data_IF_799916416132
#
_entry.id   IF_799916416132
#
_cell.length_a   1.000
_cell.length_b   1.000
_cell.length_c   1.000
_cell.angle_alpha   90.00
_cell.angle_beta   90.00
_cell.angle_gamma   90.00
#
_symmetry.space_group_name_H-M   'P 1'
#
loop_
_entity.id
_entity.type
_entity.pdbx_description
1 polymer ?
#
# COMPACT_ATOMS: atom_id res chain seq x y z
N UNK A 1 -29.18 1.56 -11.18
CA UNK A 1 -29.31 2.61 -9.82
C UNK A 1 -27.90 2.39 -9.12
N UNK A 2 -27.11 3.27 -8.61
CA UNK A 2 -26.33 3.15 -7.13
C UNK A 2 -26.73 2.29 -6.11
N UNK A 3 -25.61 1.53 -5.52
CA UNK A 3 -26.18 0.96 -4.34
C UNK A 3 -25.18 0.68 -2.70
N UNK A 4 -25.51 1.11 -1.98
CA UNK A 4 -24.77 0.80 -0.52
C UNK A 4 -25.18 -0.29 0.13
N UNK A 5 -23.89 -1.09 0.24
CA UNK A 5 -24.16 -1.96 1.75
C UNK A 5 -23.67 -1.75 2.69
N UNK A 6 -24.54 -2.35 3.82
CA UNK A 6 -24.34 -2.16 4.87
C UNK A 6 -23.83 -4.05 5.41
N UNK A 7 -22.78 -3.63 6.08
CA UNK A 7 -22.20 -4.56 6.55
C UNK A 7 -22.20 -4.74 8.16
N UNK A 8 -23.03 -5.79 8.99
CA UNK A 8 -23.20 -5.60 10.10
C UNK A 8 -22.75 -6.74 11.00
N UNK A 9 -21.46 -6.29 11.98
CA UNK A 9 -20.76 -7.66 12.49
C UNK A 9 -21.37 -8.02 13.80
N UNK A 10 -22.53 -7.97 14.25
CA UNK A 10 -22.90 -8.20 16.03
C UNK A 10 -23.57 -9.76 15.51
N UNK A 11 -22.87 -10.91 16.77
CA UNK A 11 -23.09 -11.67 17.15
C UNK A 11 -24.44 -11.98 17.88
N UNK A 12 -25.37 -10.55 17.69
CA UNK A 12 -27.12 -11.02 18.60
C UNK A 12 -27.57 -11.39 17.22
N UNK A 13 -28.55 -12.53 17.78
CA UNK A 13 -29.37 -12.70 16.00
C UNK A 13 -30.57 -11.63 16.48
N UNK A 14 -31.00 -10.76 17.58
CA UNK A 14 -32.15 -10.08 17.81
C UNK A 14 -31.32 -8.47 18.31
N UNK A 15 -31.74 -7.46 18.10
CA UNK A 15 -32.30 -6.43 19.85
C UNK A 15 -30.28 -5.83 19.30
N UNK A 16 -29.39 -5.85 17.98
CA UNK A 16 -28.26 -5.50 18.22
C UNK A 16 -28.64 -3.80 17.87
N UNK A 17 -27.84 -3.15 18.51
CA UNK A 17 -28.00 -1.70 19.01
C UNK A 17 -26.77 -1.20 17.79
N UNK A 18 -26.06 -2.02 17.36
CA UNK A 18 -25.05 -1.50 15.65
C UNK A 18 -25.59 -1.74 14.56
N UNK A 19 -26.50 -2.72 15.03
CA UNK A 19 -27.63 -3.69 13.37
C UNK A 19 -28.66 -2.25 13.40
N UNK A 20 -29.57 -2.19 14.20
CA UNK A 20 -30.20 -0.62 14.41
C UNK A 20 -30.10 0.74 13.65
N UNK A 21 -28.19 1.08 14.14
CA UNK A 21 -28.13 2.08 13.80
C UNK A 21 -27.56 1.79 12.60
N UNK A 22 -27.24 0.60 12.10
CA UNK A 22 -26.77 0.26 10.86
C UNK A 22 -27.94 0.41 9.88
N UNK A 23 -29.73 0.26 10.17
CA UNK A 23 -30.70 0.28 9.96
C UNK A 23 -30.57 1.51 9.33
N UNK A 24 -30.42 2.56 10.30
CA UNK A 24 -30.99 4.03 10.17
C UNK A 24 -29.97 4.86 9.49
N UNK A 25 -28.51 4.48 8.86
CA UNK A 25 -27.38 4.91 8.10
C UNK A 25 -28.32 4.55 6.72
N UNK A 26 -28.37 3.36 6.54
CA UNK A 26 -29.07 2.91 4.85
C UNK A 26 -30.44 3.40 4.78
N UNK A 27 -30.97 3.56 5.96
CA UNK A 27 -32.15 4.75 5.66
C UNK A 27 -32.28 6.08 4.61
N UNK A 28 -31.44 6.46 5.66
CA UNK A 28 -30.63 7.66 5.37
C UNK A 28 -29.81 8.24 3.90
N UNK A 29 -29.09 6.58 3.36
CA UNK A 29 -28.55 6.76 2.25
C UNK A 29 -29.93 7.01 1.20
N UNK A 30 -30.76 5.67 1.44
CA UNK A 30 -31.74 6.02 0.21
C UNK A 30 -32.83 6.86 0.47
N UNK A 31 -32.71 7.73 1.41
CA UNK A 31 -33.41 8.92 0.80
C UNK A 31 -32.68 9.78 0.27
N UNK A 32 -31.12 9.45 -0.09
CA UNK A 32 -30.76 9.64 -1.33
C UNK A 32 -30.63 9.58 -3.02
N UNK A 33 -31.55 8.50 -2.71
CA UNK A 33 -32.40 7.87 -4.20
C UNK A 33 -31.01 6.65 -4.16
N UNK A 34 -30.37 6.08 -4.04
CA UNK A 34 -29.69 4.80 -3.40
C UNK A 34 -30.30 3.64 -3.47
N UNK A 35 -29.76 2.18 -3.68
CA UNK A 35 -30.45 1.34 -3.67
C UNK A 35 -29.79 0.65 -2.38
N UNK A 36 -29.99 0.21 -1.16
CA UNK A 36 -29.60 -0.17 0.12
C UNK A 36 -29.76 -1.54 0.38
N UNK A 37 -28.88 -2.57 0.55
CA UNK A 37 -28.61 -4.13 1.13
C UNK A 37 -27.98 -3.50 3.09
N UNK A 38 -28.52 -4.52 3.43
CA UNK A 38 -27.77 -5.42 4.63
C UNK A 38 -27.50 -6.70 5.03
N UNK A 39 -26.43 -6.78 4.68
CA UNK A 39 -25.72 -8.08 5.03
C UNK A 39 -25.42 -8.24 6.51
N UNK A 40 -25.54 -9.84 7.54
CA UNK A 40 -25.06 -9.82 8.64
C UNK A 40 -23.53 -11.14 7.96
N UNK A 41 -22.13 -10.21 8.81
CA UNK A 41 -21.12 -11.10 8.95
C UNK A 41 -21.36 -12.56 9.92
N UNK A 42 -22.63 -12.28 10.81
CA UNK A 42 -22.62 -13.88 11.37
C UNK A 42 -23.69 -15.15 10.54
N UNK A 43 -24.35 -14.45 9.39
CA UNK A 43 -25.01 -14.90 8.16
C UNK A 43 -24.15 -16.16 7.75
N UNK A 44 -22.58 -16.08 7.71
CA UNK A 44 -21.61 -16.35 6.87
C UNK A 44 -20.60 -17.30 7.68
N UNK A 45 -20.25 -18.29 7.50
CA UNK A 45 -19.88 -19.29 7.97
C UNK A 45 -17.96 -18.40 7.46
N UNK A 46 -17.30 -17.79 8.62
CA UNK A 46 -16.25 -17.24 7.64
C UNK A 46 -15.00 -18.44 8.68
N UNK A 47 -14.06 -19.16 8.12
CA UNK A 47 -13.13 -19.79 8.62
C UNK A 47 -12.53 -18.43 9.25
N UNK A 48 -11.56 -18.65 10.33
CA UNK A 48 -10.63 -18.03 10.80
C UNK A 48 -9.32 -18.43 9.72
N UNK A 49 -8.73 -17.34 9.67
CA UNK A 49 -6.94 -17.48 8.97
C UNK A 49 -6.19 -18.53 9.74
N UNK A 50 -5.65 -19.26 9.23
CA UNK A 50 -4.54 -20.31 9.52
C UNK A 50 -2.94 -19.86 9.29
N UNK A 51 -3.03 -19.28 9.23
CA UNK A 51 -1.83 -18.33 9.04
C UNK A 51 -0.56 -18.88 7.44
N UNK A 52 -1.22 -20.03 6.81
CA UNK A 52 -0.62 -20.71 6.16
C UNK A 52 0.41 -19.76 5.37
N UNK A 53 0.47 -18.32 5.27
CA UNK A 53 1.07 -17.40 4.21
C UNK A 53 1.20 -17.51 2.75
N UNK A 54 0.08 -18.54 1.80
CA UNK A 54 -0.20 -18.37 0.86
C UNK A 54 -0.63 -17.24 0.38
N UNK A 55 -1.68 -16.50 0.53
CA UNK A 55 -1.38 -15.08 0.30
C UNK A 55 -0.32 -13.93 0.11
N UNK A 56 0.86 -14.00 1.21
CA UNK A 56 1.74 -13.58 0.88
C UNK A 56 2.68 -13.68 -0.29
N UNK A 57 2.19 -15.16 -0.84
CA UNK A 57 3.06 -15.37 -1.94
C UNK A 57 2.53 -15.64 -2.61
N UNK A 58 1.49 -14.59 -3.64
CA UNK A 58 0.74 -14.74 -4.26
C UNK A 58 -0.13 -15.81 -4.77
N UNK A 59 -0.60 -16.59 -4.11
CA UNK A 59 -1.58 -17.68 -3.82
C UNK A 59 -2.67 -17.28 -3.63
N UNK A 60 -3.46 -17.86 -3.88
CA UNK A 60 -4.66 -18.18 -3.17
C UNK A 60 -5.12 -18.46 -1.67
N UNK A 61 -6.01 -18.33 -1.19
CA UNK A 61 -6.00 -18.70 0.26
C UNK A 61 -6.96 -20.31 -0.38
N UNK A 62 -5.95 -21.20 -0.24
CA UNK A 62 -6.70 -22.58 0.44
C UNK A 62 -7.96 -22.86 1.24
N UNK A 63 -8.70 -21.91 1.91
CA UNK A 63 -9.92 -22.25 3.20
C UNK A 63 -11.06 -22.02 2.06
N UNK A 64 -10.58 -20.87 0.71
CA UNK A 64 -11.65 -20.80 -0.42
C UNK A 64 -12.24 -22.31 -0.84
N UNK A 65 -11.53 -22.99 -1.02
CA UNK A 65 -11.80 -24.78 -1.33
C UNK A 65 -11.90 -25.56 -0.25
N UNK A 66 -12.64 -24.53 0.78
CA UNK A 66 -13.12 -25.91 2.02
C UNK A 66 -14.65 -25.37 1.63
N UNK A 67 -15.61 -26.54 1.45
CA UNK A 67 -17.04 -26.57 1.57
C UNK A 67 -18.00 -25.75 2.47
N UNK A 68 -17.31 -25.52 3.88
CA UNK A 68 -17.91 -24.56 5.08
C UNK A 68 -17.40 -23.40 5.07
N UNK A 69 -16.18 -22.72 4.27
CA UNK A 69 -16.11 -21.59 3.98
C UNK A 69 -17.14 -20.63 3.47
N UNK A 70 -18.16 -19.81 3.63
CA UNK A 70 -18.56 -18.95 2.52
C UNK A 70 -18.12 -17.54 2.11
N UNK A 71 -16.73 -17.10 2.62
CA UNK A 71 -15.91 -15.98 2.48
C UNK A 71 -16.47 -15.80 1.31
N UNK A 72 -16.17 -16.45 0.04
CA UNK A 72 -16.59 -16.04 -1.74
C UNK A 72 -17.67 -15.94 -1.53
N UNK A 73 -18.52 -16.05 -1.23
CA UNK A 73 -20.45 -16.12 -1.21
C UNK A 73 -20.35 -14.65 -0.58
N UNK A 74 -19.80 -14.27 0.49
CA UNK A 74 -19.65 -12.74 1.13
C UNK A 74 -19.18 -11.62 0.19
N UNK A 75 -18.46 -11.97 -0.31
CA UNK A 75 -17.34 -11.26 -1.56
C UNK A 75 -18.14 -10.73 -2.34
N UNK A 76 -19.09 -11.84 -3.02
CA UNK A 76 -19.53 -11.46 -4.42
C UNK A 76 -20.93 -11.13 -4.19
N UNK A 77 -21.06 -10.82 -2.85
CA UNK A 77 -22.19 -9.83 -2.70
C UNK A 77 -21.88 -8.78 -2.39
N UNK A 78 -20.78 -8.42 -1.94
CA UNK A 78 -19.95 -6.98 -1.88
C UNK A 78 -19.76 -6.13 -2.55
N UNK A 79 -19.43 -7.19 -4.29
CA UNK A 79 -19.22 -6.65 -5.30
C UNK A 79 -20.13 -5.87 -5.69
N UNK A 80 -21.29 -6.06 -5.70
CA UNK A 80 -22.06 -5.60 -6.24
C UNK A 80 -22.48 -3.79 -5.71
N UNK A 81 -21.76 -4.03 -4.61
CA UNK A 81 -22.58 -2.38 -3.83
C UNK A 81 -21.28 -1.47 -4.37
N UNK A 82 -21.57 0.16 -4.54
CA UNK A 82 -20.97 1.64 -5.00
C UNK A 82 -20.55 1.92 -4.14
N UNK A 83 -20.59 2.17 -2.64
CA UNK A 83 -20.15 2.23 -1.06
C UNK A 83 -20.90 1.15 -0.10
N UNK A 84 -20.66 1.65 0.85
CA UNK A 84 -20.40 0.75 2.07
C UNK A 84 -20.53 1.85 3.17
N UNK A 85 -21.22 0.36 4.24
CA UNK A 85 -21.28 1.28 5.35
C UNK A 85 -20.84 0.29 6.72
N UNK A 86 -20.14 0.25 7.77
CA UNK A 86 -19.50 -1.34 8.47
C UNK A 86 -19.97 -0.50 9.84
N UNK A 87 -20.59 -1.84 10.34
CA UNK A 87 -21.31 -1.71 11.89
C UNK A 87 -21.12 -2.41 12.50
N UNK A 88 -20.13 -2.08 13.70
CA UNK A 88 -19.48 -2.98 15.33
C UNK A 88 -20.17 -2.74 15.83
N UNK A 89 -20.49 -3.76 16.93
CA UNK A 89 -20.59 -3.73 18.47
C UNK A 89 -19.11 -3.61 18.74
N UNK A 90 -18.76 -3.47 20.17
CA UNK A 90 -17.62 -3.43 20.94
C UNK A 90 -17.80 -4.78 22.34
N UNK A 91 -16.92 -5.71 22.19
CA UNK A 91 -16.81 -6.94 22.98
C UNK A 91 -15.04 -6.93 23.24
N UNK A 92 -15.49 -6.85 24.48
CA UNK A 92 -13.71 -6.68 24.99
C UNK A 92 -13.18 -5.93 24.71
N UNK A 93 -13.63 -4.76 24.39
CA UNK A 93 -13.15 -3.39 24.39
C UNK A 93 -12.51 -3.70 22.71
N UNK A 94 -12.71 -4.20 22.06
CA UNK A 94 -12.24 -4.75 20.67
C UNK A 94 -13.43 -4.65 19.99
N UNK A 95 -13.25 -5.25 18.17
CA UNK A 95 -14.08 -5.88 17.57
C UNK A 95 -14.93 -6.99 17.53
N UNK A 96 -15.70 -7.87 17.68
CA UNK A 96 -16.40 -9.35 17.56
C UNK A 96 -15.39 -10.14 16.71
N UNK A 97 -15.63 -11.49 17.15
CA UNK A 97 -14.42 -12.26 16.33
C UNK A 97 -15.07 -12.47 15.04
N UNK A 98 -16.18 -12.65 14.29
CA UNK A 98 -16.65 -12.51 13.15
C UNK A 98 -16.06 -11.34 12.08
N UNK A 99 -15.74 -10.12 13.31
CA UNK A 99 -14.94 -8.62 12.31
C UNK A 99 -13.53 -9.47 12.09
N UNK A 100 -12.93 -10.13 13.06
CA UNK A 100 -11.75 -10.71 13.54
C UNK A 100 -11.61 -11.16 12.11
N UNK A 101 -12.11 -12.78 11.73
CA UNK A 101 -12.02 -13.77 10.88
C UNK A 101 -12.51 -12.96 9.67
N UNK A 102 -13.57 -11.75 8.90
CA UNK A 102 -13.31 -11.59 8.26
C UNK A 102 -11.77 -10.78 7.46
N UNK A 103 -11.87 -10.02 8.70
CA UNK A 103 -10.18 -8.60 8.90
C UNK A 103 -9.19 -9.80 8.16
N UNK A 104 -8.83 -10.84 8.94
CA UNK A 104 -7.77 -11.54 8.49
C UNK A 104 -7.59 -12.10 7.30
N UNK A 105 -8.65 -12.41 6.19
CA UNK A 105 -9.37 -12.82 5.02
C UNK A 105 -9.71 -11.74 4.52
N UNK A 106 -9.57 -10.73 4.59
CA UNK A 106 -10.01 -9.76 3.12
C UNK A 106 -9.24 -9.01 2.52
N UNK A 107 -7.90 -9.76 2.42
CA UNK A 107 -6.72 -9.64 1.56
C UNK A 107 -7.01 -10.72 0.78
N UNK A 108 -6.14 -10.28 -0.36
CA UNK A 108 -6.46 -11.01 -1.62
C UNK A 108 -7.04 -12.44 -1.94
N UNK A 109 -6.93 -13.08 -1.16
CA UNK A 109 -7.65 -14.30 -0.51
C UNK A 109 -8.81 -14.83 -1.47
N UNK A 110 -9.60 -13.48 -1.78
CA UNK A 110 -10.86 -14.25 -2.21
C UNK A 110 -11.40 -14.01 -3.22
N UNK A 111 -10.84 -13.04 -4.37
CA UNK A 111 -11.02 -12.22 -5.64
C UNK A 111 -9.71 -12.52 -6.66
N UNK A 112 -10.17 -13.39 -7.76
CA UNK A 112 -9.04 -14.04 -8.62
C UNK A 112 -9.36 -12.26 -9.53
N UNK A 113 -9.70 -11.52 -9.19
CA UNK A 113 -9.04 -10.19 -9.96
C UNK A 113 -8.27 -9.70 -9.55
N UNK A 114 -7.62 -10.08 -7.99
CA UNK A 114 -6.96 -9.33 -7.41
C UNK A 114 -5.36 -9.14 -7.70
N UNK A 115 -4.48 -8.34 -8.19
CA UNK A 115 -3.24 -8.43 -8.35
C UNK A 115 -2.32 -8.11 -7.19
N UNK A 116 -1.23 -8.67 -6.67
CA UNK A 116 -0.32 -8.70 -5.49
C UNK A 116 -0.03 -7.63 -5.96
N UNK A 117 0.76 -6.86 -5.48
CA UNK A 117 2.16 -5.80 -5.19
C UNK A 117 3.07 -6.27 -4.27
N UNK A 118 3.67 -5.97 -4.81
CA UNK A 118 5.44 -6.27 -2.87
C UNK A 118 5.35 -5.32 -3.19
N UNK A 119 4.88 -4.63 -2.03
CA UNK A 119 6.06 -3.62 -1.48
C UNK A 119 7.06 -3.67 -0.14
N UNK A 120 7.91 -2.66 -0.78
CA UNK A 120 9.51 -2.77 -0.16
C UNK A 120 9.02 -2.80 1.48
N UNK A 121 10.08 -2.92 2.47
CA UNK A 121 9.66 -3.71 4.10
C UNK A 121 8.97 -2.04 4.59
N UNK A 122 8.24 -0.92 3.80
CA UNK A 122 7.72 -0.04 4.43
C UNK A 122 6.44 0.18 4.40
N UNK A 123 5.70 -0.70 3.43
CA UNK A 123 4.75 -0.28 2.65
C UNK A 123 3.81 -2.05 3.65
N UNK A 124 2.82 -1.91 3.40
CA UNK A 124 1.64 -3.16 3.76
C UNK A 124 1.40 -3.20 2.83
N UNK A 125 1.96 -4.65 2.58
CA UNK A 125 1.36 -5.30 1.04
C UNK A 125 -0.10 -4.81 0.83
N UNK A 126 -0.24 -4.48 -0.05
CA UNK A 126 -1.74 -3.75 -0.70
C UNK A 126 -2.39 -4.32 -1.95
N UNK A 127 -3.52 -5.00 -1.57
CA UNK A 127 -4.07 -5.62 -2.97
C UNK A 127 -4.40 -4.32 -3.97
N UNK A 128 -4.25 -4.71 -5.01
CA UNK A 128 -4.94 -3.74 -6.10
C UNK A 128 -5.89 -4.75 -6.11
N UNK A 129 -7.29 -4.22 -5.46
CA UNK A 129 -8.39 -4.73 -5.41
C UNK A 129 -9.34 -3.63 -6.81
N UNK A 130 -9.26 -4.32 -7.67
CA UNK A 130 -10.20 -3.69 -8.67
C UNK A 130 -11.81 -3.58 -8.27
N UNK A 131 -12.31 -4.41 -7.64
CA UNK A 131 -14.02 -4.90 -7.42
C UNK A 131 -13.99 -3.40 -6.40
N UNK A 132 -13.40 -3.31 -5.32
CA UNK A 132 -13.22 -2.38 -4.40
C UNK A 132 -12.51 -0.98 -4.42
N UNK A 133 -11.65 -1.19 -5.36
CA UNK A 133 -10.77 0.33 -5.35
C UNK A 133 -11.50 1.45 -5.60
N UNK A 134 -11.13 2.57 -5.28
CA UNK A 134 -12.04 3.58 -5.12
C UNK A 134 -13.81 3.84 -4.79
N UNK A 135 -14.13 2.42 -4.07
CA UNK A 135 -15.71 2.89 -3.74
C UNK A 135 -15.40 3.47 -2.29
N UNK A 136 -16.38 4.34 -2.04
CA UNK A 136 -16.54 4.71 -0.97
C UNK A 136 -17.14 4.09 0.93
N UNK A 137 -16.54 4.34 2.11
CA UNK A 137 -16.75 3.05 3.37
C UNK A 137 -17.26 4.13 4.39
N UNK A 138 -18.29 4.15 4.98
CA UNK A 138 -18.38 4.79 6.34
C UNK A 138 -18.26 3.61 7.62
N UNK A 139 -18.06 3.96 8.58
CA UNK A 139 -17.96 2.72 9.66
C UNK A 139 -18.99 3.59 11.00
N UNK A 140 -19.74 2.48 11.48
CA UNK A 140 -19.96 2.62 12.72
C UNK A 140 -19.79 1.82 14.22
N UNK A 141 -19.27 2.38 15.07
CA UNK A 141 -18.89 1.46 16.16
C UNK A 141 -19.64 1.64 17.65
N UNK A 142 -20.10 1.11 17.60
CA UNK A 142 -21.18 1.18 19.21
C UNK A 142 -20.76 0.32 20.15
N UNK A 143 -20.33 1.08 21.57
CA UNK A 143 -19.77 0.75 22.72
C UNK A 143 -21.45 0.71 23.72
N UNK A 144 -21.18 -0.44 24.38
CA UNK A 144 -21.98 -0.02 26.14
C UNK A 144 -21.32 0.72 27.17
N UNK A 145 -20.02 0.95 26.74
CA UNK A 145 -19.08 1.54 27.36
C UNK A 145 -17.77 1.98 26.54
N UNK A 146 -16.58 2.24 27.08
CA UNK A 146 -15.40 2.27 26.70
C UNK A 146 -15.24 1.76 25.44
N UNK A 147 -14.28 2.04 24.75
CA UNK A 147 -13.52 0.92 23.51
C UNK A 147 -14.11 1.38 22.43
N UNK A 148 -15.04 1.97 21.41
CA UNK A 148 -15.36 2.56 20.65
C UNK A 148 -14.22 2.87 19.87
N UNK A 149 -13.37 3.54 20.10
CA UNK A 149 -11.68 4.46 19.78
C UNK A 149 -11.10 3.16 18.96
N UNK A 150 -10.80 1.84 20.40
CA UNK A 150 -9.95 0.92 20.15
C UNK A 150 -10.64 0.13 18.66
N UNK A 151 -12.06 -0.11 18.92
CA UNK A 151 -12.56 -0.67 17.18
C UNK A 151 -12.88 -0.01 16.04
N UNK A 152 -12.90 1.29 16.49
CA UNK A 152 -12.45 1.88 14.83
C UNK A 152 -11.00 1.94 14.49
N UNK A 153 -10.74 1.62 15.10
CA UNK A 153 -8.82 1.47 14.72
C UNK A 153 -8.77 0.14 14.46
N UNK A 154 -9.28 -0.76 14.50
CA UNK A 154 -9.02 -1.99 14.91
C UNK A 154 -9.73 -2.39 13.17
N UNK A 155 -10.96 -1.89 12.63
CA UNK A 155 -11.29 -1.84 11.34
C UNK A 155 -10.54 -1.01 10.15
N UNK A 156 -9.60 -0.01 9.97
CA UNK A 156 -8.91 0.68 9.80
C UNK A 156 -8.28 -0.40 8.41
N UNK A 157 -7.05 -1.02 8.47
CA UNK A 157 -6.47 -1.46 7.90
C UNK A 157 -7.00 -2.60 7.05
N UNK A 158 -8.11 -2.94 7.80
CA UNK A 158 -8.72 -3.63 6.33
C UNK A 158 -9.33 -2.66 5.54
N UNK A 159 -9.44 -1.70 5.49
CA UNK A 159 -10.56 -0.71 4.27
C UNK A 159 -8.97 -0.24 3.70
N UNK A 160 -7.67 -0.03 4.39
CA UNK A 160 -6.26 0.31 3.51
C UNK A 160 -6.37 -0.63 2.53
N UNK A 161 -6.34 -2.16 2.98
CA UNK A 161 -6.05 -3.19 2.40
C UNK A 161 -6.91 -3.37 1.09
N UNK A 162 -8.03 -3.49 1.33
CA UNK A 162 -8.71 -3.28 -0.30
C UNK A 162 -9.44 -2.04 -0.71
N UNK A 163 -8.83 -0.79 -0.43
CA UNK A 163 -8.51 0.11 -1.20
C UNK A 163 -9.68 1.05 -1.00
N UNK A 164 -10.61 0.72 0.00
CA UNK A 164 -11.82 1.68 0.14
C UNK A 164 -11.83 2.98 0.81
N UNK A 165 -12.07 4.20 -0.08
CA UNK A 165 -11.93 5.36 0.55
C UNK A 165 -12.82 5.73 1.75
N UNK A 166 -12.15 5.49 3.12
CA UNK A 166 -12.70 5.61 4.29
C UNK A 166 -13.38 7.61 3.91
N UNK A 167 -14.71 7.93 4.28
CA UNK A 167 -15.05 9.03 4.39
C UNK A 167 -16.05 9.40 5.31
N UNK A 168 -16.43 8.80 6.33
CA UNK A 168 -17.45 8.67 7.29
C UNK A 168 -17.10 7.57 8.68
N UNK A 169 -17.14 8.27 9.87
CA UNK A 169 -16.52 7.53 10.78
C UNK A 169 -17.60 8.50 12.29
N UNK A 170 -18.19 7.16 12.53
CA UNK A 170 -18.88 7.12 14.05
C UNK A 170 -18.57 6.65 14.83
N UNK A 171 -18.65 7.14 16.32
CA UNK A 171 -17.67 5.94 17.90
C UNK A 171 -19.11 6.70 18.35
N UNK A 172 -19.76 5.44 19.23
CA UNK A 172 -21.21 6.25 19.69
C UNK A 172 -20.89 4.90 21.19
N UNK A 173 -21.02 5.87 22.59
CA UNK A 173 -20.99 5.59 23.87
C UNK A 173 -22.30 5.39 24.25
N UNK A 174 -22.92 4.42 24.53
CA UNK A 174 -24.06 4.16 25.34
C UNK A 174 -24.26 4.36 26.40
N UNK A 175 -23.29 4.97 26.87
CA UNK A 175 -23.59 5.29 28.21
C UNK A 175 -23.85 6.78 28.92
N UNK A 176 -24.98 6.67 29.67
CA UNK A 176 -25.42 7.52 30.24
C UNK A 176 -24.62 7.89 31.91
N UNK A 177 -24.15 9.22 32.07
CA UNK A 177 -24.01 9.86 33.30
C UNK A 177 -25.11 10.44 33.78
N UNK A 178 -25.44 10.32 34.93
CA UNK A 178 -26.48 11.19 35.97
C UNK A 178 -25.79 12.14 36.46
N UNK A 179 -24.37 12.65 35.69
CA UNK A 179 -23.96 13.75 36.41
C UNK A 179 -23.19 13.98 38.04
N UNK A 180 -22.87 12.45 38.58
CA UNK A 180 -22.71 12.32 39.55
C UNK A 180 -21.32 11.48 38.98
N UNK A 181 -20.00 11.97 39.62
CA UNK A 181 -18.64 10.98 38.97
C UNK A 181 -18.32 10.12 39.54
N UNK A 182 -18.22 8.61 38.98
CA UNK A 182 -18.15 7.63 39.35
C UNK A 182 -19.14 6.93 39.20
N UNK A 183 -20.42 7.47 38.97
CA UNK A 183 -22.04 6.89 39.16
C UNK A 183 -22.32 6.52 36.94
N UNK A 184 -22.30 5.29 36.86
CA UNK A 184 -22.98 5.27 35.29
C UNK A 184 -24.31 4.48 35.73
N UNK A 185 -25.38 4.98 34.46
CA UNK A 185 -26.25 4.31 34.57
C UNK A 185 -26.05 2.83 33.90
N UNK A 186 -26.44 1.80 33.50
CA UNK A 186 -26.20 1.10 32.73
C UNK A 186 -27.28 0.91 31.40
N UNK A 187 -25.85 1.01 30.20
CA UNK A 187 -26.14 1.47 29.12
C UNK A 187 -27.52 0.78 28.61
N UNK A 188 -27.92 0.29 28.80
CA UNK A 188 -29.09 -1.11 27.94
C UNK A 188 -30.34 0.09 29.13
N UNK A 189 -30.65 1.12 29.84
CA UNK A 189 -31.35 1.49 30.68
C UNK A 189 -32.48 2.30 29.61
N UNK A 190 -31.79 2.41 28.59
CA UNK A 190 -32.76 3.27 27.10
C UNK A 190 -32.55 2.42 26.25
N UNK A 191 -33.39 2.46 25.50
CA UNK A 191 -33.90 1.44 24.59
C UNK A 191 -32.66 2.39 23.61
N UNK A 192 -32.16 1.80 22.37
CA UNK A 192 -31.24 2.56 21.40
C UNK A 192 -32.16 3.25 20.70
N UNK A 193 -33.65 2.86 20.04
CA UNK A 193 -34.35 3.94 19.42
C UNK A 193 -34.68 5.03 20.17
N UNK A 194 -34.54 5.48 20.95
CA UNK A 194 -34.78 6.61 21.84
C UNK A 194 -33.31 7.44 22.08
N UNK A 195 -32.33 6.77 21.66
CA UNK A 195 -30.92 7.29 21.38
C UNK A 195 -30.90 8.77 20.31
N UNK A 196 -31.43 9.87 20.24
CA UNK A 196 -31.56 10.97 19.35
C UNK A 196 -30.22 11.11 18.75
N UNK A 197 -29.27 11.37 19.69
CA UNK A 197 -28.01 11.77 18.96
C UNK A 197 -27.62 10.48 18.52
N UNK A 198 -27.46 9.22 18.91
CA UNK A 198 -26.73 8.35 17.72
C UNK A 198 -27.46 8.02 16.65
N UNK A 199 -28.73 7.79 16.43
CA UNK A 199 -29.63 7.72 15.34
C UNK A 199 -28.78 8.96 14.76
N UNK A 200 -28.81 10.07 14.70
CA UNK A 200 -28.07 11.64 14.13
C UNK A 200 -26.54 11.41 13.48
N UNK A 201 -25.88 10.92 14.54
CA UNK A 201 -24.43 10.26 13.71
C UNK A 201 -25.06 9.23 12.71
N UNK A 202 -25.40 8.18 13.35
CA UNK A 202 -25.94 6.86 12.06
C UNK A 202 -26.37 7.63 10.69
N UNK A 203 -27.51 8.28 10.63
CA UNK A 203 -27.79 9.16 9.78
C UNK A 203 -26.53 9.82 9.19
N UNK A 204 -25.83 10.67 9.69
CA UNK A 204 -25.36 11.54 8.64
C UNK A 204 -23.67 10.53 7.81
N UNK A 205 -23.45 9.18 9.41
CA UNK A 205 -22.68 8.64 7.77
C UNK A 205 -23.20 7.99 6.47
N UNK A 206 -24.47 7.04 6.90
CA UNK A 206 -25.52 6.66 5.86
C UNK A 206 -25.65 8.13 4.75
N UNK A 207 -25.91 9.25 4.87
CA UNK A 207 -26.04 10.38 3.79
C UNK A 207 -24.61 10.65 3.68
N UNK A 208 -23.41 10.68 4.16
CA UNK A 208 -22.10 10.58 3.47
C UNK A 208 -21.49 9.94 2.42
N UNK A 209 -21.90 8.76 3.17
CA UNK A 209 -21.58 7.36 2.27
C UNK A 209 -22.21 7.69 0.66
N UNK A 210 -23.68 7.77 0.93
CA UNK A 210 -24.43 8.56 -0.43
C UNK A 210 -23.91 9.49 -1.27
N UNK A 211 -23.82 10.87 -0.54
CA UNK A 211 -23.51 11.68 -1.44
C UNK A 211 -22.44 11.59 -2.21
N UNK A 212 -21.23 10.68 -1.56
CA UNK A 212 -19.84 10.46 -2.05
C UNK A 212 -19.52 9.57 -3.14
N UNK A 213 -20.75 8.71 -3.67
CA UNK A 213 -20.56 7.94 -4.43
C UNK A 213 -19.70 8.15 -5.74
N UNK A 214 -18.93 7.41 -5.89
CA UNK A 214 -18.06 7.97 -7.06
C UNK A 214 -16.94 8.69 -6.91
N UNK A 215 -16.72 9.28 -5.82
CA UNK A 215 -15.32 9.96 -5.39
C UNK A 215 -14.40 8.48 -4.48
N UNK A 216 -13.27 9.03 -5.03
CA UNK A 216 -12.24 8.46 -4.80
C UNK A 216 -10.87 8.97 -4.11
N UNK A 217 -10.12 8.55 -3.47
CA UNK A 217 -8.94 8.97 -2.59
C UNK A 217 -7.32 8.49 -3.67
N UNK A 218 -8.38 7.18 -4.72
CA UNK A 218 -6.90 6.29 -5.42
C UNK A 218 -6.80 6.93 -6.70
N UNK A 219 -8.09 8.00 -7.23
CA UNK A 219 -8.06 8.69 -8.43
C UNK A 219 -7.40 9.83 -8.38
N UNK A 220 -6.64 10.34 -9.45
CA UNK A 220 -5.70 11.69 -9.08
C UNK A 220 -6.93 12.52 -9.95
N UNK A 221 -7.27 13.68 -9.31
CA UNK A 221 -8.17 15.22 -10.35
C UNK A 221 -7.73 15.04 -11.98
N UNK A 222 -8.78 15.35 -12.53
CA UNK A 222 -8.50 15.47 -13.98
C UNK A 222 -7.54 16.53 -14.66
N UNK A 223 -6.37 15.78 -15.25
CA UNK A 223 -5.29 16.45 -15.38
C UNK A 223 -4.28 16.40 -14.91
N UNK A 224 -4.43 15.55 -13.45
CA UNK A 224 -3.37 14.76 -12.63
C UNK A 224 -2.85 13.58 -13.58
N UNK A 225 -1.78 13.51 -13.70
CA UNK A 225 -1.04 11.94 -14.33
C UNK A 225 -1.06 10.56 -13.27
N UNK A 226 -1.66 9.68 -13.39
CA UNK A 226 -1.40 8.54 -12.32
C UNK A 226 -0.04 8.80 -11.95
N UNK A 227 0.79 8.50 -10.81
CA UNK A 227 2.12 7.99 -10.15
C UNK A 227 3.01 7.14 -11.54
N UNK A 228 1.79 6.35 -11.76
CA UNK A 228 2.44 5.55 -13.02
C UNK A 228 2.65 6.03 -14.05
N UNK A 229 1.99 6.87 -14.86
CA UNK A 229 1.68 7.67 -15.84
C UNK A 229 2.61 9.22 -15.77
N UNK A 230 2.84 9.89 -13.80
CA UNK A 230 3.98 10.74 -13.74
C UNK A 230 5.28 10.45 -14.12
N UNK A 231 5.75 9.04 -13.77
CA UNK A 231 6.93 7.93 -14.08
C UNK A 231 7.07 7.36 -15.78
N UNK A 232 6.13 7.47 -16.28
CA UNK A 232 6.23 7.40 -17.38
C UNK A 232 5.73 8.14 -18.84
N UNK A 233 5.03 9.37 -18.13
CA UNK A 233 4.79 10.64 -19.26
C UNK A 233 5.75 11.49 -18.49
N UNK A 234 6.90 11.50 -17.65
CA UNK A 234 7.78 12.51 -17.45
C UNK A 234 8.92 12.26 -17.57
N UNK A 235 8.86 11.56 -19.15
CA UNK A 235 9.58 11.66 -19.82
C UNK A 235 9.84 13.09 -20.50
N UNK A 236 9.54 14.43 -19.95
CA UNK A 236 11.24 15.14 -20.15
C UNK A 236 12.15 14.52 -19.12
N UNK A 237 12.75 13.60 -20.00
CA UNK A 237 14.01 13.34 -19.40
C UNK A 237 14.81 14.88 -18.29
N UNK A 238 14.94 15.10 -17.36
CA UNK A 238 15.68 15.53 -16.54
C UNK A 238 16.97 15.07 -16.70
N UNK A 239 18.03 15.72 -17.86
CA UNK A 239 19.24 15.56 -18.47
C UNK A 239 20.00 14.04 -17.70
N UNK A 240 20.74 13.19 -17.76
CA UNK A 240 21.02 12.57 -16.98
C UNK A 240 22.28 13.49 -15.79
N UNK A 241 22.81 14.39 -17.03
CA UNK A 241 23.64 15.65 -16.11
C UNK A 241 22.94 16.24 -15.04
N UNK A 242 21.92 16.63 -15.07
CA UNK A 242 21.34 17.23 -14.17
C UNK A 242 20.89 15.98 -12.50
N UNK A 243 21.29 15.07 -12.87
CA UNK A 243 20.74 14.06 -11.66
C UNK A 243 21.75 13.98 -10.47
N UNK A 244 21.53 14.59 -9.36
CA UNK A 244 22.53 15.02 -7.99
C UNK A 244 22.31 13.22 -7.07
N UNK A 245 23.75 12.69 -7.15
CA UNK A 245 23.93 11.68 -5.97
C UNK A 245 24.95 12.46 -5.05
N UNK A 246 24.90 11.48 -4.45
CA UNK A 246 25.79 11.59 -3.06
C UNK A 246 27.47 11.10 -3.02
N UNK A 247 28.66 11.52 -3.01
CA UNK A 247 29.87 10.76 -3.20
C UNK A 247 30.14 9.98 -1.52
N UNK A 248 31.37 9.27 -1.33
CA UNK A 248 31.43 8.93 -0.28
C UNK A 248 31.25 9.81 1.27
N UNK A 249 31.94 11.26 1.00
CA UNK A 249 31.69 12.33 1.75
C UNK A 249 30.57 13.19 2.50
N UNK A 250 29.28 12.50 1.54
CA UNK A 250 27.99 13.20 1.85
C UNK A 250 28.09 14.62 0.78
N UNK A 251 29.00 14.89 0.09
CA UNK A 251 28.44 15.84 -1.00
C UNK A 251 27.57 15.42 -2.11
N UNK A 252 26.97 16.13 -2.68
CA UNK A 252 26.15 16.36 -3.63
C UNK A 252 27.08 16.53 -5.01
N UNK A 253 26.68 15.48 -6.19
CA UNK A 253 27.33 15.50 -7.05
C UNK A 253 26.44 15.28 -8.02
N UNK A 254 26.88 16.08 -9.16
CA UNK A 254 25.91 16.17 -10.84
C UNK A 254 26.65 14.80 -11.48
N UNK A 255 25.98 13.77 -11.56
CA UNK A 255 26.04 12.61 -13.00
C UNK A 255 27.13 13.47 -13.86
N UNK A 256 26.41 14.80 -14.90
CA UNK A 256 27.24 15.46 -15.92
C UNK A 256 28.64 15.74 -15.49
N UNK A 257 28.97 16.14 -14.28
CA UNK A 257 30.11 16.59 -13.65
C UNK A 257 31.01 15.58 -13.71
N UNK A 258 30.55 14.35 -13.27
CA UNK A 258 31.89 13.59 -13.57
C UNK A 258 31.52 12.94 -14.80
N UNK A 259 31.45 13.02 -15.81
CA UNK A 259 31.35 12.78 -17.07
C UNK A 259 32.05 13.74 -17.99
N UNK A 260 32.40 14.80 -17.64
CA UNK A 260 32.74 16.00 -18.19
C UNK A 260 34.07 15.90 -18.73
N UNK A 261 35.70 15.21 -17.97
CA UNK A 261 36.29 14.78 -17.85
C UNK A 261 37.10 13.10 -18.82
N UNK A 262 35.75 12.55 -18.94
CA UNK A 262 36.31 11.22 -19.04
C UNK A 262 34.73 10.19 -19.06
N UNK A 263 34.24 9.55 -20.02
CA UNK A 263 33.38 8.67 -19.95
C UNK A 263 33.33 7.62 -18.66
N UNK A 264 31.83 8.08 -18.11
CA UNK A 264 31.56 7.04 -16.96
C UNK A 264 30.94 6.00 -17.02
N UNK A 265 30.99 5.10 -16.59
CA UNK A 265 30.05 3.73 -16.29
C UNK A 265 29.56 3.55 -14.55
N UNK A 266 28.53 3.39 -14.26
CA UNK A 266 27.59 3.36 -13.01
C UNK A 266 27.03 2.00 -12.87
N UNK A 267 27.52 1.40 -12.08
CA UNK A 267 26.74 -0.36 -11.86
C UNK A 267 25.58 0.78 -10.79
N UNK A 268 24.36 0.53 -11.45
CA UNK A 268 23.19 1.24 -10.17
C UNK A 268 22.86 -0.42 -9.54
N UNK A 269 22.57 -0.09 -8.33
CA UNK A 269 22.16 -1.86 -7.14
C UNK A 269 21.91 -1.21 -5.91
N UNK A 270 20.87 -2.22 -5.34
CA UNK A 270 20.53 -2.00 -4.14
C UNK A 270 20.82 -3.02 -3.04
N UNK A 271 20.51 -3.22 -1.80
CA UNK A 271 21.15 -4.30 -0.89
C UNK A 271 21.03 -5.46 -1.81
N UNK A 272 20.03 -6.04 -2.44
CA UNK A 272 19.66 -7.30 -3.08
C UNK A 272 20.84 -7.78 -4.55
N UNK A 273 20.62 -6.71 -5.09
CA UNK A 273 21.81 -6.67 -5.94
C UNK A 273 23.05 -6.73 -5.80
N UNK A 274 23.38 -6.52 -4.61
CA UNK A 274 25.34 -5.94 -4.41
C UNK A 274 25.99 -6.92 -4.54
N UNK A 275 25.02 -8.16 -4.29
CA UNK A 275 26.57 -9.43 -4.66
C UNK A 275 27.19 -9.13 -5.97
N UNK A 276 25.86 -8.98 -6.65
CA UNK A 276 26.04 -9.04 -7.99
C UNK A 276 26.83 -8.14 -8.58
N UNK A 277 26.71 -6.98 -8.06
CA UNK A 277 27.34 -5.26 -8.41
C UNK A 277 29.15 -5.26 -8.93
N UNK A 278 29.56 -6.10 -7.63
CA UNK A 278 31.77 -6.28 -7.74
C UNK A 278 31.67 -6.89 -8.98
N UNK A 279 31.53 -8.17 -8.95
CA UNK A 279 31.42 -9.13 -10.39
C UNK A 279 31.67 -8.32 -12.00
N UNK A 280 30.26 -7.73 -11.44
CA UNK A 280 30.07 -7.21 -12.85
C UNK A 280 31.21 -5.71 -12.81
N UNK A 281 31.02 -4.87 -11.92
CA UNK A 281 32.35 -3.68 -12.18
C UNK A 281 33.47 -4.48 -12.06
N UNK A 282 34.04 -5.19 -11.82
CA UNK A 282 35.43 -6.00 -12.13
C UNK A 282 35.76 -6.13 -13.67
N UNK A 283 34.41 -7.26 -14.05
CA UNK A 283 34.27 -7.31 -15.38
C UNK A 283 34.32 -6.16 -16.36
N UNK A 284 33.30 -5.29 -16.20
CA UNK A 284 33.43 -3.99 -16.89
C UNK A 284 34.79 -3.17 -17.06
N UNK A 285 35.70 -2.92 -16.07
CA UNK A 285 37.30 -2.37 -15.64
C UNK A 285 38.02 -3.04 -16.63
N UNK A 286 38.04 -4.51 -17.06
CA UNK A 286 38.97 -4.88 -17.29
C UNK A 286 38.51 -4.71 -18.98
N UNK A 287 37.25 -5.15 -18.99
CA UNK A 287 36.66 -4.74 -20.55
C UNK A 287 37.51 -3.50 -21.37
N UNK A 288 36.77 -2.62 -20.32
CA UNK A 288 37.43 -1.06 -20.40
C UNK A 288 39.04 -0.58 -20.78
N UNK A 289 39.88 -1.43 -19.97
CA UNK A 289 41.28 -1.30 -20.27
C UNK A 289 41.31 0.49 -19.59
N UNK A 290 40.85 1.26 -18.55
CA UNK A 290 41.15 2.10 -17.86
C UNK A 290 40.37 3.32 -19.40
N UNK A 291 40.08 2.55 -20.04
CA UNK A 291 38.90 4.09 -20.93
C UNK A 291 37.96 4.45 -20.51
N UNK A 292 37.33 4.36 -19.23
CA UNK A 292 36.21 4.96 -18.61
C UNK A 292 36.70 4.47 -17.09
N UNK A 293 36.28 5.48 -16.25
CA UNK A 293 35.77 5.10 -15.19
C UNK A 293 34.46 4.42 -14.21
N UNK A 294 34.77 3.45 -13.88
CA UNK A 294 33.40 2.31 -13.37
C UNK A 294 33.48 2.87 -11.75
N UNK A 295 32.28 2.47 -11.51
CA UNK A 295 31.57 3.07 -10.13
C UNK A 295 30.43 2.58 -9.81
N UNK A 296 30.38 2.26 -8.25
CA UNK A 296 28.86 1.55 -7.80
C UNK A 296 27.87 3.10 -7.61
N UNK A 297 26.89 3.42 -7.88
CA UNK A 297 26.10 4.04 -7.57
C UNK A 297 24.89 2.67 -6.27
N UNK A 298 25.04 2.95 -5.15
CA UNK A 298 23.96 1.91 -3.90
C UNK A 298 22.59 2.80 -3.61
N UNK A 299 22.12 2.37 -4.28
CA UNK A 299 20.65 2.75 -3.65
C UNK A 299 20.21 2.10 -2.61
N UNK A 300 20.14 3.05 -1.94
CA UNK A 300 19.83 2.93 -0.06
C UNK A 300 17.82 2.95 -0.01
N UNK A 301 17.32 4.15 -0.51
CA UNK A 301 16.09 3.72 0.55
C UNK A 301 15.90 4.30 1.86
N UNK A 302 14.91 4.33 2.39
CA UNK A 302 14.69 4.34 3.90
C UNK A 302 15.46 3.62 4.54
N UNK A 303 15.83 3.88 5.44
CA UNK A 303 16.61 3.07 6.70
C UNK A 303 15.73 2.64 7.54
N UNK A 304 16.11 1.77 8.44
CA UNK A 304 15.30 1.34 9.86
C UNK A 304 16.29 2.05 11.02
N UNK A 305 15.68 3.04 11.69
CA UNK A 305 16.38 3.77 12.88
C UNK A 305 17.23 3.51 13.31
N UNK A 306 18.17 2.38 13.32
CA UNK A 306 18.71 1.80 13.63
C UNK A 306 20.52 1.39 12.86
N UNK A 307 19.90 1.47 11.69
CA UNK A 307 20.86 1.70 10.49
C UNK A 307 21.67 3.00 10.31
N UNK A 308 22.69 3.52 10.58
CA UNK A 308 23.08 4.82 10.40
C UNK A 308 23.48 4.40 8.26
N UNK A 309 23.89 6.02 8.35
CA UNK A 309 24.64 6.34 6.47
C UNK A 309 25.99 5.44 6.73
N UNK A 310 27.25 5.32 7.98
CA UNK A 310 28.33 4.88 8.21
C UNK A 310 28.37 3.23 8.10
N UNK A 311 27.57 2.77 8.64
CA UNK A 311 27.12 1.35 8.43
C UNK A 311 27.01 1.08 7.08
N UNK A 312 25.99 1.47 6.23
CA UNK A 312 26.20 1.39 4.76
C UNK A 312 27.30 1.63 4.05
N UNK A 313 27.83 2.68 4.48
CA UNK A 313 29.06 3.12 3.55
C UNK A 313 30.12 2.04 3.99
N UNK A 314 30.01 1.78 5.15
CA UNK A 314 31.01 0.49 5.28
C UNK A 314 30.96 -1.12 4.90
N UNK A 315 29.60 -1.59 4.92
CA UNK A 315 29.21 -2.48 4.13
C UNK A 315 29.50 -2.56 2.89
N UNK A 316 28.66 -1.76 2.10
CA UNK A 316 29.01 -1.03 0.70
C UNK A 316 30.48 -1.24 0.23
N UNK A 317 31.26 -0.73 0.84
CA UNK A 317 33.08 -0.49 0.64
C UNK A 317 33.37 -2.07 0.94
N UNK A 318 33.19 -2.76 2.05
CA UNK A 318 33.53 -4.25 2.13
C UNK A 318 33.07 -5.33 0.80
N UNK A 319 31.91 -4.74 0.44
CA UNK A 319 31.13 -5.46 -0.93
C UNK A 319 32.13 -5.66 -1.97
N UNK A 320 32.32 -4.29 -2.42
CA UNK A 320 32.79 -3.55 -3.80
C UNK A 320 34.29 -3.08 -3.19
N UNK A 321 35.15 -3.69 -2.62
CA UNK A 321 36.30 -3.04 -2.84
C UNK A 321 36.86 -2.65 -4.04
N UNK A 322 37.73 -1.20 -3.79
CA UNK A 322 38.62 -0.74 -4.65
C UNK A 322 37.92 0.00 -6.08
N UNK A 323 36.66 0.21 -5.54
CA UNK A 323 35.66 1.18 -6.94
C UNK A 323 35.21 2.76 -5.94
N UNK A 324 35.38 3.34 -6.68
CA UNK A 324 34.28 4.53 -6.23
C UNK A 324 32.70 4.94 -5.67
N UNK A 325 32.25 4.95 -4.55
CA UNK A 325 30.87 4.37 -4.62
C UNK A 325 30.47 5.93 -4.34
N UNK A 326 29.18 6.27 -4.66
CA UNK A 326 28.00 7.35 -4.60
C UNK A 326 26.99 6.31 -4.10
N UNK A 327 25.89 7.04 -3.23
CA UNK A 327 25.06 7.00 -2.72
C UNK A 327 23.16 7.56 -3.25
N UNK A 328 22.49 7.11 -3.44
CA UNK A 328 21.03 7.30 -4.00
C UNK A 328 19.97 7.30 -3.00
N UNK A 329 20.59 7.67 -1.59
CA UNK A 329 20.05 7.41 0.12
C UNK A 329 18.30 7.28 -0.29
N UNK A 330 17.82 8.03 -1.28
CA UNK A 330 16.25 8.65 -1.29
C UNK A 330 15.88 7.40 -2.19
N UNK A 331 16.61 6.65 -3.10
CA UNK A 331 16.08 5.58 -4.39
C UNK A 331 15.77 6.47 -5.25
N UNK A 332 16.00 7.59 -5.89
CA UNK A 332 15.66 8.21 -6.80
C UNK A 332 15.31 7.64 -8.48
N UNK A 333 16.71 6.53 -8.22
CA UNK A 333 17.24 5.96 -9.55
C UNK A 333 16.17 4.74 -9.44
N UNK A 334 15.68 4.11 -8.71
CA UNK A 334 14.94 2.93 -8.57
C UNK A 334 13.74 2.98 -9.42
N UNK A 335 12.63 4.25 -9.41
CA UNK A 335 11.40 4.52 -9.91
C UNK A 335 12.06 5.05 -11.07
N UNK A 336 13.06 5.86 -11.22
CA UNK A 336 13.72 6.46 -12.65
C UNK A 336 13.98 5.54 -13.41
N UNK A 337 14.57 5.00 -13.26
CA UNK A 337 15.04 3.71 -14.15
C UNK A 337 14.02 2.46 -14.63
N UNK A 338 13.19 2.41 -13.41
CA UNK A 338 12.15 1.42 -13.54
C UNK A 338 12.26 0.04 -13.63
N UNK A 339 13.31 0.08 -12.23
CA UNK A 339 14.23 -1.28 -11.52
C UNK A 339 13.39 -1.79 -10.47
N UNK A 340 13.33 -3.07 -11.00
CA UNK A 340 12.71 -4.11 -9.57
C UNK A 340 13.67 -3.89 -8.89
N UNK A 341 13.47 -4.65 -7.25
CA UNK A 341 14.33 -5.05 -6.33
C UNK A 341 15.13 -5.90 -6.14
N UNK A 342 16.24 -5.66 -6.15
CA UNK A 342 17.10 -7.15 -6.81
C UNK A 342 17.79 -7.03 -8.11
N UNK A 343 17.43 -5.89 -8.87
CA UNK A 343 17.81 -5.82 -10.85
C UNK A 343 18.97 -4.57 -10.50
N UNK A 344 20.44 -4.89 -11.30
CA UNK A 344 21.52 -4.07 -11.33
C UNK A 344 21.24 -3.27 -12.71
N UNK A 345 21.46 -2.03 -12.84
CA UNK A 345 21.27 -1.73 -13.85
C UNK A 345 22.58 -1.06 -14.55
N UNK A 346 23.17 -0.47 -15.94
CA UNK A 346 24.43 -0.19 -16.40
C UNK A 346 24.10 1.47 -16.66
N UNK A 347 24.50 2.28 -15.92
CA UNK A 347 24.23 3.80 -16.54
C UNK A 347 25.71 4.23 -17.12
N UNK A 348 25.62 4.30 -18.76
CA UNK A 348 26.82 4.55 -19.42
C UNK A 348 26.96 5.99 -19.96
N UNK A 349 27.84 6.98 -19.22
CA UNK A 349 27.90 8.46 -20.25
C UNK A 349 29.00 8.75 -20.68
N UNK A 350 28.60 8.98 -21.89
CA UNK A 350 30.18 9.45 -22.68
C UNK A 350 30.55 10.97 -23.01
N UNK A 351 29.44 11.56 -22.28
CA UNK A 351 29.80 13.03 -22.00
C UNK A 351 28.92 13.64 -21.04
N UNK A 352 28.84 15.08 -20.68
CA UNK A 352 28.12 15.36 -19.66
C UNK A 352 26.14 15.40 -20.63
N UNK A 353 26.65 15.35 -21.79
CA UNK A 353 25.04 15.49 -22.31
C UNK A 353 24.37 13.87 -22.79
N UNK A 354 25.34 13.00 -23.15
CA UNK A 354 25.18 11.84 -23.83
C UNK A 354 25.21 10.71 -22.81
N UNK A 355 24.15 9.95 -22.65
CA UNK A 355 23.97 9.20 -20.91
C UNK A 355 22.97 7.80 -21.28
N UNK A 356 22.96 6.33 -21.33
CA UNK A 356 22.23 5.40 -21.92
C UNK A 356 22.14 4.76 -20.87
N UNK A 357 20.93 3.94 -20.56
CA UNK A 357 20.61 3.22 -19.41
C UNK A 357 20.45 1.62 -20.00
N UNK A 358 21.12 1.24 -18.91
CA UNK A 358 20.93 -0.74 -19.45
C UNK A 358 20.14 -1.66 -18.39
N UNK A 359 19.41 -2.22 -18.75
CA UNK A 359 18.55 -2.86 -17.25
C UNK A 359 19.14 -4.43 -17.36
N UNK A 360 19.83 -5.04 -16.18
CA UNK A 360 20.44 -6.59 -16.43
C UNK A 360 19.18 -7.23 -15.99
N UNK A 361 18.53 -8.11 -16.68
CA UNK A 361 17.74 -9.32 -16.23
C UNK A 361 19.02 -10.75 -16.23
N UNK A 362 17.85 -11.32 -15.25
CA UNK A 362 18.74 -12.35 -14.61
C UNK A 362 19.70 -13.95 -16.05
N UNK A 363 19.06 -13.44 -16.52
CA UNK A 363 19.53 -14.71 -18.15
C UNK A 363 20.33 -13.51 -19.06
N UNK A 364 20.83 -12.32 -19.22
CA UNK A 364 21.37 -11.39 -20.18
C UNK A 364 22.69 -11.06 -19.95
N UNK A 365 23.41 -11.98 -20.79
CA UNK A 365 24.65 -11.39 -21.14
C UNK A 365 24.73 -10.28 -21.81
N UNK A 366 23.56 -10.42 -22.95
CA UNK A 366 23.24 -9.47 -24.15
C UNK A 366 23.08 -7.87 -23.40
N UNK A 367 23.18 -7.35 -22.87
CA UNK A 367 22.93 -5.96 -22.22
C UNK A 367 24.26 -5.38 -21.85
N UNK A 368 24.99 -5.94 -21.19
CA UNK A 368 26.24 -5.68 -21.28
C UNK A 368 27.20 -5.50 -22.59
N UNK A 369 27.10 -6.56 -23.30
CA UNK A 369 27.23 -6.17 -24.50
C UNK A 369 26.71 -4.97 -25.56
N UNK A 370 25.55 -4.66 -25.32
CA UNK A 370 25.55 -3.31 -25.96
C UNK A 370 25.85 -1.88 -24.66
N UNK A 371 25.94 -2.22 -23.45
CA UNK A 371 26.51 -1.11 -22.83
C UNK A 371 28.13 -0.90 -23.46
N UNK A 372 28.82 -2.04 -23.66
CA UNK A 372 30.40 -2.02 -23.86
C UNK A 372 30.82 -1.29 -25.45
N UNK A 373 29.94 -1.80 -26.38
CA UNK A 373 29.46 -1.33 -27.64
C UNK A 373 29.08 0.32 -27.62
N UNK A 374 28.44 0.93 -26.85
CA UNK A 374 27.86 2.24 -26.51
C UNK A 374 29.64 2.89 -26.85
N UNK A 375 30.16 2.72 -24.88
CA UNK A 375 30.93 2.99 -24.40
C UNK A 375 32.16 3.00 -26.00
N UNK A 376 32.58 2.27 -26.44
CA UNK A 376 33.20 1.99 -27.45
C UNK A 376 33.12 2.80 -28.15
N UNK A 377 32.22 3.57 -29.06
CA UNK A 377 31.75 4.52 -29.79
C UNK A 377 32.62 5.86 -29.44
N UNK A 378 32.36 6.06 -28.00
CA UNK A 378 32.75 6.93 -27.41
C UNK A 378 34.20 7.40 -27.31
N UNK A 379 35.29 6.41 -27.65
CA UNK A 379 36.77 6.21 -27.48
C UNK A 379 37.41 6.82 -29.02
N UNK A 380 36.56 6.71 -30.16
CA UNK A 380 37.34 6.98 -31.24
C UNK A 380 37.34 8.62 -31.11
#
# INVERSE_FOLDING_TARGET
MKKVIGLAGSMKKHHSSSEYLLSVALEAAAEQGVQTELLRLNDYNILPCDGCGNCMNGKHCHLLNDPEDQLRELYDKLKEGDGFVFASPVYALSLPAVWKNWIDRCEPCSDEDLDFEYYNYDRVAGVKGKAFKGKVAGQIVVAAGPGHEWALSSLMPCFTAIKLSMIASAGISLIEYDGQPGIRKRPWSKPIEEAEEAKMMARAVGMRVASSLGFSYFDLPAGQESWEQQQAGGKEALAWSSFAIQNAEDEEVLLGDLASERPQVFVIGDQQASIRCGPLLEQLQQQLGGKADCALIARVGQLPHFITHEFVKGKTKETVPGFTLYYDWEDKLGPRCALAPGQPAILAGRSREEWQLFTLDEADGGNLGQALEYLAEAVV
#
